data_IF_496017965065
#
_entry.id   IF_496017965065
#
_cell.length_a   1.000
_cell.length_b   1.000
_cell.length_c   1.000
_cell.angle_alpha   90.00
_cell.angle_beta   90.00
_cell.angle_gamma   90.00
#
_symmetry.space_group_name_H-M   'P 1'
#
loop_
_entity.id
_entity.type
_entity.pdbx_description
1 polymer ?
#
# COMPACT_ATOMS: atom_id res chain seq x y z
N UNK A 1 -17.15 -29.98 1.80
CA UNK A 1 -15.85 -28.87 1.32
C UNK A 1 -16.15 -27.83 0.62
N UNK A 2 -17.07 -27.27 0.25
CA UNK A 2 -17.56 -25.86 -0.22
C UNK A 2 -18.28 -24.98 0.85
N UNK A 3 -18.19 -25.39 1.62
CA UNK A 3 -19.13 -24.50 3.01
C UNK A 3 -17.95 -23.45 3.87
N UNK A 4 -16.60 -24.29 4.11
CA UNK A 4 -15.04 -23.75 4.71
C UNK A 4 -14.79 -22.43 3.53
N UNK A 5 -14.82 -22.95 2.29
CA UNK A 5 -14.58 -22.38 0.97
C UNK A 5 -15.16 -20.64 1.18
N UNK A 6 -16.17 -20.86 0.98
CA UNK A 6 -17.39 -19.51 1.34
C UNK A 6 -17.31 -19.07 2.28
N UNK A 7 -16.83 -19.25 3.36
CA UNK A 7 -16.80 -18.92 4.72
C UNK A 7 -15.58 -18.06 4.70
N UNK A 8 -14.13 -18.55 4.30
CA UNK A 8 -13.04 -17.57 4.27
C UNK A 8 -12.67 -16.88 3.31
N UNK A 9 -13.42 -16.69 1.91
CA UNK A 9 -13.97 -15.53 1.08
C UNK A 9 -14.47 -14.57 1.72
N UNK A 10 -15.98 -14.85 2.64
CA UNK A 10 -17.12 -13.58 2.96
C UNK A 10 -15.43 -13.00 3.99
N UNK A 11 -14.80 -13.95 4.78
CA UNK A 11 -14.04 -13.27 5.87
C UNK A 11 -13.05 -12.91 5.32
N UNK A 12 -12.36 -12.87 4.15
CA UNK A 12 -11.30 -11.94 3.31
C UNK A 12 -11.73 -10.76 2.98
N UNK A 13 -13.32 -10.88 2.32
CA UNK A 13 -14.13 -9.66 1.60
C UNK A 13 -13.83 -8.73 3.23
N UNK A 14 -14.12 -9.20 4.44
CA UNK A 14 -14.58 -8.46 5.58
C UNK A 14 -13.77 -7.87 5.77
N UNK A 15 -12.59 -8.53 6.09
CA UNK A 15 -11.41 -7.97 6.41
C UNK A 15 -10.46 -6.57 4.78
N UNK A 16 -11.02 -7.20 3.58
CA UNK A 16 -10.40 -6.00 3.44
C UNK A 16 -11.03 -5.32 2.97
N UNK A 17 -12.10 -5.21 3.33
CA UNK A 17 -13.31 -3.85 3.57
C UNK A 17 -13.08 -2.77 4.45
N UNK A 18 -12.87 -3.35 5.64
CA UNK A 18 -11.71 -2.74 7.05
C UNK A 18 -10.56 -2.09 6.65
N UNK A 19 -9.62 -3.16 6.58
CA UNK A 19 -8.44 -2.49 5.76
C UNK A 19 -8.73 -1.62 4.64
N UNK A 20 -9.36 -1.91 3.48
CA UNK A 20 -9.39 -0.46 2.37
C UNK A 20 -9.73 0.80 3.30
N UNK A 21 -10.79 0.80 4.51
CA UNK A 21 -11.68 1.65 4.69
C UNK A 21 -10.41 2.59 5.80
N UNK A 22 -9.51 1.92 6.93
CA UNK A 22 -8.31 2.39 7.51
C UNK A 22 -7.24 3.22 6.36
N UNK A 23 -6.93 2.41 4.92
CA UNK A 23 -5.78 2.62 4.35
C UNK A 23 -6.31 4.20 4.05
N UNK A 24 -7.77 4.46 3.56
CA UNK A 24 -8.09 5.85 3.05
C UNK A 24 -8.22 6.56 4.24
N UNK A 25 -8.75 6.30 5.21
CA UNK A 25 -8.53 7.31 6.53
C UNK A 25 -7.25 7.64 6.86
N UNK A 26 -5.90 6.93 6.81
CA UNK A 26 -4.83 7.24 7.02
C UNK A 26 -4.11 7.90 5.95
N UNK A 27 -4.51 7.84 4.79
CA UNK A 27 -4.01 8.41 3.28
C UNK A 27 -4.58 9.46 3.29
N UNK A 28 -5.77 10.11 3.21
CA UNK A 28 -6.55 11.04 3.75
C UNK A 28 -6.76 12.36 4.82
N UNK A 29 -7.17 11.40 5.59
CA UNK A 29 -7.26 11.74 6.92
C UNK A 29 -6.33 12.57 8.47
N UNK A 30 -5.09 11.15 8.19
CA UNK A 30 -3.94 11.48 9.05
C UNK A 30 -3.32 12.99 9.28
N UNK A 31 -3.82 13.89 9.86
CA UNK A 31 -2.97 15.21 9.95
C UNK A 31 -1.56 14.35 10.44
N UNK A 32 -1.41 13.82 11.49
CA UNK A 32 -0.18 13.39 11.68
C UNK A 32 1.25 13.27 10.82
N UNK A 33 1.05 12.91 9.72
CA UNK A 33 2.11 12.39 8.43
C UNK A 33 2.42 13.63 8.18
N UNK A 34 2.48 14.80 8.98
CA UNK A 34 2.92 16.17 8.47
C UNK A 34 2.59 16.81 6.90
N UNK A 35 1.80 16.07 6.77
CA UNK A 35 1.30 16.73 4.90
C UNK A 35 0.75 18.20 5.15
N UNK A 36 0.60 18.94 6.47
CA UNK A 36 -0.19 20.46 6.33
C UNK A 36 0.82 21.23 5.53
N UNK A 37 0.57 21.46 4.67
CA UNK A 37 1.55 22.38 3.51
C UNK A 37 1.13 23.73 3.47
N UNK A 38 1.23 24.94 4.02
CA UNK A 38 0.35 26.07 4.06
C UNK A 38 0.66 27.05 2.72
N UNK A 39 1.56 26.32 1.96
CA UNK A 39 2.30 27.11 0.75
C UNK A 39 1.02 26.67 -0.40
N UNK A 40 -0.15 25.98 -0.21
CA UNK A 40 -1.05 25.62 -1.48
C UNK A 40 -0.54 25.84 -2.79
N UNK A 41 0.57 25.25 -2.52
CA UNK A 41 1.08 24.98 -4.33
C UNK A 41 1.25 23.47 -4.23
N UNK A 42 0.44 23.03 -5.63
CA UNK A 42 0.67 21.36 -5.64
C UNK A 42 2.07 20.94 -5.95
N UNK A 43 2.46 19.92 -5.09
CA UNK A 43 3.79 19.61 -5.42
C UNK A 43 3.59 18.03 -6.13
N UNK A 44 4.62 17.90 -6.88
CA UNK A 44 4.72 16.40 -7.57
C UNK A 44 6.31 16.04 -7.33
N UNK A 45 6.65 14.57 -7.69
CA UNK A 45 7.68 13.89 -8.08
C UNK A 45 7.44 13.20 -8.73
N UNK A 46 7.99 13.10 -10.04
CA UNK A 46 8.18 11.93 -11.13
C UNK A 46 9.57 11.16 -11.30
N UNK A 47 10.50 11.58 -10.29
CA UNK A 47 11.93 10.91 -10.23
C UNK A 47 11.93 10.45 -9.25
N UNK A 48 12.22 8.43 -9.50
CA UNK A 48 12.63 7.78 -9.13
C UNK A 48 13.98 7.66 -8.12
N UNK A 49 13.53 7.28 -6.76
CA UNK A 49 14.14 7.52 -5.46
C UNK A 49 14.66 9.06 -4.95
N UNK A 50 14.05 9.93 -5.51
CA UNK A 50 14.34 11.14 -5.10
C UNK A 50 14.22 11.26 -4.01
N UNK A 51 12.50 11.30 -2.96
CA UNK A 51 12.04 11.28 -2.02
C UNK A 51 12.27 10.45 -0.87
N UNK A 52 13.07 9.16 -1.80
CA UNK A 52 13.59 7.80 -0.81
C UNK A 52 14.73 8.32 -0.22
N UNK A 53 15.99 8.72 -1.19
CA UNK A 53 16.92 9.84 -0.93
C UNK A 53 17.18 10.80 0.00
N UNK A 54 16.35 11.84 -0.71
CA UNK A 54 16.08 12.56 0.53
C UNK A 54 15.61 12.76 1.94
N UNK A 55 14.75 11.26 2.29
CA UNK A 55 14.66 11.21 3.54
C UNK A 55 15.83 10.56 4.34
N UNK A 56 16.42 9.84 3.80
CA UNK A 56 17.67 9.02 4.23
C UNK A 56 19.06 9.73 4.05
N UNK A 57 19.02 10.75 3.27
CA UNK A 57 20.27 11.83 3.57
C UNK A 57 19.76 12.85 4.37
N UNK A 58 18.90 13.16 4.68
CA UNK A 58 18.78 14.02 5.69
C UNK A 58 17.29 13.81 6.90
N UNK A 59 17.82 12.49 7.20
CA UNK A 59 17.67 11.71 8.60
C UNK A 59 17.45 11.92 9.77
N UNK A 60 18.63 12.41 10.09
CA UNK A 60 18.92 13.67 10.98
C UNK A 60 18.76 14.67 11.11
N UNK A 61 18.62 15.16 10.35
CA UNK A 61 17.25 16.54 10.28
C UNK A 61 15.89 16.31 10.16
N UNK A 62 15.24 15.88 9.24
CA UNK A 62 14.06 15.64 9.21
C UNK A 62 13.70 14.56 10.30
N UNK A 63 14.22 13.79 10.88
CA UNK A 63 13.57 12.73 11.62
C UNK A 63 13.85 11.18 11.81
N UNK A 64 14.78 10.41 12.56
CA UNK A 64 14.54 8.87 11.99
C UNK A 64 12.92 8.23 11.73
N UNK A 65 12.06 8.98 12.61
CA UNK A 65 10.48 8.81 12.56
C UNK A 65 9.76 9.10 11.05
N UNK A 66 10.41 10.28 10.35
CA UNK A 66 10.17 10.58 9.35
C UNK A 66 10.08 9.94 8.28
N UNK A 67 11.37 9.52 8.23
CA UNK A 67 12.22 8.62 7.18
C UNK A 67 11.27 6.96 7.54
N UNK A 68 10.91 6.44 9.08
CA UNK A 68 10.17 5.34 8.76
C UNK A 68 8.89 5.33 8.53
N UNK A 69 8.32 6.44 8.64
CA UNK A 69 6.65 6.68 8.41
C UNK A 69 7.06 6.82 6.86
N UNK A 70 7.48 7.54 5.99
CA UNK A 70 7.48 7.58 4.27
C UNK A 70 7.98 6.57 3.78
N UNK A 71 9.20 5.80 4.23
CA UNK A 71 10.07 4.76 3.72
C UNK A 71 9.03 3.25 4.17
N UNK A 72 9.35 3.13 5.22
CA UNK A 72 8.59 1.85 6.15
C UNK A 72 7.39 1.63 5.74
N UNK A 73 6.54 2.80 6.33
CA UNK A 73 4.89 2.74 6.68
C UNK A 73 4.60 2.46 5.09
N UNK A 74 4.93 3.11 4.01
CA UNK A 74 4.33 2.78 2.36
C UNK A 74 4.03 1.28 2.25
N UNK A 75 5.59 0.50 2.61
CA UNK A 75 5.79 -0.63 2.10
C UNK A 75 4.56 -1.64 3.45
N UNK A 76 4.82 -1.22 4.69
CA UNK A 76 4.03 -1.96 5.68
C UNK A 76 2.30 -1.82 5.37
N UNK A 77 1.96 -0.96 4.91
CA UNK A 77 0.50 -0.86 4.87
C UNK A 77 0.00 -1.06 3.63
N UNK A 78 1.02 -1.48 2.60
CA UNK A 78 0.18 -2.26 1.41
C UNK A 78 0.63 -4.21 1.46
N UNK A 79 1.53 -4.52 2.48
CA UNK A 79 1.62 -5.83 2.84
C UNK A 79 -0.03 -6.66 3.22
N UNK A 80 -1.17 -6.36 3.57
CA UNK A 80 -2.22 -6.84 3.44
C UNK A 80 -2.97 -6.72 2.47
N UNK A 81 -2.62 -5.91 1.31
CA UNK A 81 -3.89 -5.72 0.23
C UNK A 81 -2.78 -6.77 -0.82
N UNK A 82 -1.90 -6.67 -0.75
CA UNK A 82 -0.99 -8.04 -1.46
C UNK A 82 -1.38 -9.36 -1.29
N UNK A 83 -1.62 -9.77 0.29
CA UNK A 83 -2.08 -10.94 1.21
C UNK A 83 -3.30 -11.41 1.08
N UNK A 84 -4.41 -10.36 1.10
CA UNK A 84 -5.80 -10.47 1.58
C UNK A 84 -6.24 -10.49 -0.31
N UNK A 85 -5.50 -9.91 -1.56
CA UNK A 85 -6.21 -10.10 -3.01
C UNK A 85 -6.48 -11.47 -3.56
N UNK A 86 -5.28 -12.05 -3.46
CA UNK A 86 -5.52 -13.38 -3.75
C UNK A 86 -6.47 -13.83 -3.20
N UNK A 87 -6.87 -14.12 -1.89
CA UNK A 87 -7.64 -14.84 -1.12
C UNK A 87 -9.15 -14.14 -2.22
N UNK A 88 -9.30 -12.99 -1.85
CA UNK A 88 -10.86 -12.48 -2.48
C UNK A 88 -10.99 -12.83 -4.53
N UNK A 89 -10.09 -13.14 -4.95
CA UNK A 89 -9.60 -13.30 -6.28
C UNK A 89 -10.37 -14.66 -6.66
N UNK A 90 -10.81 -14.79 -7.96
CA UNK A 90 -11.68 -16.37 -8.62
C UNK A 90 -10.60 -16.81 -9.16
N UNK A 91 -9.87 -16.26 -9.62
CA UNK A 91 -8.67 -17.20 -10.16
C UNK A 91 -7.13 -17.25 -9.74
N UNK A 92 -6.64 -18.36 -9.86
CA UNK A 92 -5.09 -18.91 -8.89
C UNK A 92 -4.26 -17.43 -9.31
N UNK A 93 -3.90 -17.39 -7.87
CA UNK A 93 -2.48 -16.57 -7.68
C UNK A 93 -2.28 -16.17 -8.47
N UNK A 94 -2.18 -14.80 -9.48
CA UNK A 94 -0.71 -14.75 -9.86
C UNK A 94 -0.42 -13.40 -9.65
N UNK A 95 0.58 -13.50 -9.36
CA UNK A 95 1.29 -12.02 -9.01
C UNK A 95 1.60 -11.09 -9.50
N UNK A 96 1.83 -11.35 -11.39
CA UNK A 96 1.53 -10.10 -12.24
C UNK A 96 0.05 -9.01 -12.17
N UNK A 97 -0.86 -10.01 -12.05
CA UNK A 97 -2.28 -9.67 -11.86
C UNK A 97 -2.64 -8.54 -10.44
N UNK A 98 -2.16 -9.29 -9.61
CA UNK A 98 -2.07 -8.39 -7.92
C UNK A 98 -0.66 -7.22 -8.36
N UNK A 99 0.42 -7.29 -8.86
CA UNK A 99 1.30 -6.11 -8.93
C UNK A 99 0.21 -4.75 -10.10
N UNK A 100 -0.16 -5.36 -11.05
CA UNK A 100 -1.25 -4.58 -11.84
C UNK A 100 -2.13 -4.44 -11.38
N UNK A 101 -2.77 -4.43 -10.16
CA UNK A 101 -4.10 -3.61 -9.53
C UNK A 101 -3.58 -2.91 -8.58
N UNK A 102 -2.28 -3.54 -7.64
CA UNK A 102 -1.69 -2.71 -6.63
C UNK A 102 -1.52 -1.33 -7.42
N UNK A 103 -0.17 -0.97 -8.52
CA UNK A 103 0.24 -0.19 -9.46
C UNK A 103 -1.59 0.64 -9.85
N UNK A 104 -1.81 0.50 -10.10
CA UNK A 104 -2.56 1.25 -10.62
C UNK A 104 -3.92 1.89 -9.51
N UNK A 105 -4.18 1.18 -8.57
CA UNK A 105 -4.63 1.34 -7.12
C UNK A 105 -4.05 2.19 -6.29
N UNK A 106 -2.85 2.41 -6.82
CA UNK A 106 -1.81 3.57 -5.81
C UNK A 106 -1.94 4.70 -6.50
N UNK A 107 -1.64 4.21 -7.80
CA UNK A 107 -1.73 5.44 -9.25
C UNK A 107 -2.62 6.55 -9.01
N UNK A 108 -4.04 5.53 -8.58
CA UNK A 108 -5.48 6.76 -8.81
C UNK A 108 -5.26 6.95 -6.85
N UNK A 109 -4.43 6.68 -6.17
CA UNK A 109 -4.75 7.40 -4.54
C UNK A 109 -4.03 8.71 -4.69
N UNK A 110 -2.48 8.77 -5.64
CA UNK A 110 -1.79 9.80 -5.77
C UNK A 110 -2.36 11.05 -6.77
N UNK A 111 -2.80 10.35 -7.58
CA UNK A 111 -3.97 11.27 -8.18
C UNK A 111 -4.79 11.80 -7.63
N UNK A 112 -5.86 10.99 -6.68
CA UNK A 112 -6.90 11.84 -5.97
C UNK A 112 -6.26 12.85 -5.33
N UNK A 113 -4.68 12.49 -4.47
CA UNK A 113 -4.10 13.37 -3.30
C UNK A 113 -3.90 14.09 -4.04
N UNK A 114 -3.34 14.71 -4.88
CA UNK A 114 -2.94 16.08 -5.94
C UNK A 114 -4.15 16.36 -6.23
N UNK A 115 -5.04 16.24 -6.55
CA UNK A 115 -6.11 16.99 -7.23
C UNK A 115 -6.44 17.62 -6.22
N UNK A 116 -6.66 16.53 -5.23
CA UNK A 116 -7.27 17.46 -3.67
C UNK A 116 -6.55 18.33 -2.97
N UNK A 117 -5.35 18.50 -3.18
CA UNK A 117 -4.12 18.88 -2.58
C UNK A 117 -3.46 18.44 -1.22
N UNK A 118 -4.14 17.41 -0.98
CA UNK A 118 -4.42 16.37 -0.07
C UNK A 118 -2.45 15.73 0.54
N UNK A 119 -1.90 16.16 -0.07
CA UNK A 119 -0.84 15.60 -0.68
C UNK A 119 -0.04 15.53 -2.00
N UNK A 120 0.96 15.41 -2.07
CA UNK A 120 2.40 14.86 -3.48
C UNK A 120 1.94 13.58 -4.38
N UNK A 121 1.69 14.37 -5.82
CA UNK A 121 2.14 12.89 -6.45
C UNK A 121 3.40 12.32 -6.18
N UNK A 122 3.64 11.36 -6.34
CA UNK A 122 4.91 10.64 -6.13
C UNK A 122 4.85 9.12 -6.27
N UNK A 123 6.17 9.37 -7.18
CA UNK A 123 6.30 8.21 -7.91
C UNK A 123 7.13 7.26 -6.68
N UNK A 124 7.72 7.47 -5.89
CA UNK A 124 8.43 6.58 -4.93
C UNK A 124 7.57 5.83 -4.12
N UNK A 125 6.22 6.63 -3.77
CA UNK A 125 4.92 6.03 -3.38
C UNK A 125 4.20 4.65 -4.03
N UNK A 126 4.34 5.34 -5.21
CA UNK A 126 3.63 4.22 -6.01
C UNK A 126 4.21 2.55 -5.92
N UNK A 127 5.95 2.94 -6.14
CA UNK A 127 6.98 1.65 -5.79
C UNK A 127 7.06 1.28 -4.66
N UNK A 128 7.24 1.96 -3.00
CA UNK A 128 7.21 1.49 -1.96
C UNK A 128 5.85 0.63 -1.89
N UNK A 129 4.81 0.73 -1.54
CA UNK A 129 3.75 0.71 -2.43
C UNK A 129 3.81 -1.01 -2.91
N UNK A 130 3.95 -1.22 -3.94
CA UNK A 130 3.95 -2.13 -4.65
C UNK A 130 5.24 -2.83 -4.33
N UNK A 131 6.01 -2.87 -3.67
CA UNK A 131 6.78 -3.56 -2.83
C UNK A 131 6.10 -4.59 -1.67
N UNK A 132 5.70 -4.01 -1.19
CA UNK A 132 4.59 -4.05 0.09
C UNK A 132 3.68 -4.68 -0.17
N UNK A 133 2.74 -4.49 -1.55
CA UNK A 133 2.47 -5.55 -2.34
C UNK A 133 2.95 -6.70 -2.49
N UNK A 134 4.13 -7.17 -3.21
CA UNK A 134 4.67 -7.92 -3.76
C UNK A 134 5.07 -9.00 -2.24
N UNK A 135 5.12 -8.32 -0.93
CA UNK A 135 6.11 -9.01 -0.11
C UNK A 135 4.60 -9.79 0.48
N UNK A 136 3.42 -9.43 0.33
CA UNK A 136 2.30 -9.72 1.04
C UNK A 136 1.78 -10.83 -0.06
N UNK A 137 1.92 -10.30 -1.00
CA UNK A 137 1.50 -12.08 -2.25
C UNK A 137 2.49 -13.11 -2.04
N UNK A 138 3.89 -12.90 -1.91
CA UNK A 138 4.84 -13.79 -1.21
C UNK A 138 4.67 -14.56 -0.23
N UNK A 139 4.33 -14.16 0.63
CA UNK A 139 3.38 -14.65 2.13
C UNK A 139 2.40 -15.27 1.92
N UNK A 140 1.30 -14.95 1.45
CA UNK A 140 0.20 -15.42 1.01
C UNK A 140 0.47 -16.82 0.22
N UNK A 141 1.50 -16.95 -0.59
CA UNK A 141 1.80 -18.14 -1.70
C UNK A 141 2.27 -19.17 -0.62
N UNK A 142 3.55 -18.49 0.28
CA UNK A 142 4.15 -19.68 1.44
C UNK A 142 3.24 -20.41 2.31
N UNK A 143 1.59 -19.31 2.71
CA UNK A 143 1.09 -19.78 3.81
C UNK A 143 0.19 -21.03 2.90
N UNK A 144 0.00 -20.78 1.63
CA UNK A 144 -1.46 -21.57 0.47
C UNK A 144 -0.41 -22.65 0.81
N UNK A 145 0.74 -22.46 0.30
CA UNK A 145 1.47 -23.88 0.05
C UNK A 145 1.48 -24.84 1.48
N UNK A 146 1.75 -24.44 2.74
CA UNK A 146 1.73 -25.19 3.78
C UNK A 146 0.00 -25.74 4.51
N UNK A 147 -0.31 -24.78 3.57
CA UNK A 147 -2.10 -25.36 4.05
C UNK A 147 -2.19 -26.86 2.85
N UNK A 148 -1.69 -26.55 1.35
CA UNK A 148 -1.79 -27.85 0.61
C UNK A 148 -1.36 -29.21 1.38
N UNK A 149 0.16 -29.10 1.86
CA UNK A 149 1.16 -30.21 2.38
C UNK A 149 0.36 -31.01 3.32
N UNK A 150 -0.11 -30.13 4.25
CA UNK A 150 -1.21 -30.83 5.48
C UNK A 150 -2.67 -31.01 5.07
#
# INVERSE_FOLDING_TARGET
MNNVKKKTKILGIICFILYISLLIYLVFFAESFGRTDVSGERRYNLELFKEIRRFYVYRNTLGTYAFLLNVVGNVLIFIPFGFILPIIGKKKANILKTMLITVVFVFVIECIQFALNVGSFDVDDILLNSIGSLIGHIIFLIFRKRMSDA
#
